data_IF_785130566872
#
_entry.id   IF_785130566872
#
_cell.length_a   1.000
_cell.length_b   1.000
_cell.length_c   1.000
_cell.angle_alpha   90.00
_cell.angle_beta   90.00
_cell.angle_gamma   90.00
#
_symmetry.space_group_name_H-M   'P 1'
#
loop_
_entity.id
_entity.type
_entity.pdbx_description
1 polymer ?
#
# COMPACT_ATOMS: atom_id res chain seq x y z
N UNK A 1 -20.01 -11.71 0.22
CA UNK A 1 -18.89 -10.86 -0.54
C UNK A 1 -17.79 -10.94 0.32
N UNK A 2 -16.49 -10.95 -0.07
CA UNK A 2 -14.77 -10.35 0.60
C UNK A 2 -15.10 -9.21 0.16
N UNK A 3 -14.60 -8.26 0.86
CA UNK A 3 -14.42 -6.70 0.74
C UNK A 3 -12.70 -6.29 1.83
N UNK A 4 -12.38 -5.31 0.05
CA UNK A 4 -11.04 -4.80 0.83
C UNK A 4 -10.97 -3.52 0.34
N UNK A 5 -10.05 -3.06 1.71
CA UNK A 5 -9.54 -0.64 1.31
C UNK A 5 -8.40 -0.92 1.06
N UNK A 6 -8.38 0.20 0.30
CA UNK A 6 -6.59 0.67 0.08
C UNK A 6 -6.02 1.07 1.40
N UNK A 7 -4.93 1.28 1.93
CA UNK A 7 -4.21 2.21 2.81
C UNK A 7 -3.95 3.65 2.14
N UNK A 8 -4.31 3.75 0.81
CA UNK A 8 -4.32 5.48 0.01
C UNK A 8 -5.46 6.11 0.73
N UNK A 9 -6.64 5.13 1.35
CA UNK A 9 -7.80 6.22 1.90
C UNK A 9 -7.35 6.52 3.27
N UNK A 10 -6.27 5.66 4.12
CA UNK A 10 -6.15 6.14 5.53
C UNK A 10 -4.16 6.69 5.44
N UNK A 11 -3.99 7.64 5.04
CA UNK A 11 -2.68 7.61 4.95
C UNK A 11 -2.04 8.05 6.29
N UNK A 12 -0.48 7.45 6.44
CA UNK A 12 -0.37 7.49 7.98
C UNK A 12 -0.62 6.97 8.92
N UNK A 13 -1.83 6.32 9.07
CA UNK A 13 -2.03 4.83 10.06
C UNK A 13 -1.22 3.67 10.29
N UNK A 14 -0.61 3.32 11.40
CA UNK A 14 -0.04 2.29 11.80
C UNK A 14 -0.42 0.93 11.22
N UNK A 15 0.47 -0.09 11.07
CA UNK A 15 0.02 -1.13 10.41
C UNK A 15 -1.27 -1.76 11.83
N UNK A 16 -0.76 -1.67 12.94
CA UNK A 16 -1.96 -2.43 14.00
C UNK A 16 -3.15 -1.55 13.85
N UNK A 17 -3.17 -0.61 13.61
CA UNK A 17 -4.55 0.91 13.24
C UNK A 17 -4.87 0.25 12.26
N UNK A 18 -4.70 0.06 10.77
CA UNK A 18 -5.29 -0.62 9.96
C UNK A 18 -5.86 -2.02 9.56
N UNK A 19 -4.45 -2.75 10.34
CA UNK A 19 -5.70 -4.17 11.04
C UNK A 19 -6.64 -4.11 11.60
N UNK A 20 -7.01 -2.93 12.94
CA UNK A 20 -8.02 -2.78 13.71
C UNK A 20 -9.32 -2.05 12.53
N UNK A 21 -9.00 -1.04 11.98
CA UNK A 21 -9.88 -0.78 11.35
C UNK A 21 -10.52 -1.83 10.02
N UNK A 22 -9.79 -2.47 9.59
CA UNK A 22 -10.61 -3.70 8.49
C UNK A 22 -11.33 -4.75 9.12
N UNK A 23 -11.05 -5.15 10.93
CA UNK A 23 -11.67 -5.49 11.52
C UNK A 23 -12.67 -5.26 11.95
N UNK A 24 -12.56 -4.36 12.36
CA UNK A 24 -13.91 -3.47 13.19
C UNK A 24 -15.15 -3.17 12.02
N UNK A 25 -14.82 -2.73 10.53
CA UNK A 25 -15.39 -1.89 9.65
C UNK A 25 -16.31 -3.58 8.87
N UNK A 26 -15.37 -4.35 9.31
CA UNK A 26 -16.08 -5.86 8.28
C UNK A 26 -14.97 -6.38 7.39
N UNK A 27 -14.22 -5.57 6.94
CA UNK A 27 -13.21 -6.05 5.45
C UNK A 27 -12.80 -7.79 5.83
N UNK A 28 -12.12 -7.94 4.58
CA UNK A 28 -11.33 -9.01 4.82
C UNK A 28 -10.14 -9.05 4.47
N UNK A 29 -9.73 -7.99 3.78
CA UNK A 29 -8.69 -7.62 3.20
C UNK A 29 -7.57 -5.76 3.31
N UNK A 30 -6.62 -6.18 2.69
CA UNK A 30 -5.70 -5.00 2.56
C UNK A 30 -5.46 -5.03 1.26
N UNK A 31 -5.11 -3.63 0.53
CA UNK A 31 -4.26 -2.88 -0.10
C UNK A 31 -3.49 -2.28 0.31
N UNK A 32 -1.52 -2.45 0.32
CA UNK A 32 -0.95 -1.70 0.45
C UNK A 32 -0.13 -0.94 0.21
N UNK A 33 -0.41 0.47 0.12
CA UNK A 33 0.30 1.95 -0.25
C UNK A 33 1.61 1.42 -0.27
N UNK A 34 2.64 1.14 -0.51
CA UNK A 34 4.23 1.10 -1.07
C UNK A 34 4.67 2.71 -1.02
N UNK A 35 4.79 3.29 -0.12
CA UNK A 35 5.02 4.66 -0.39
C UNK A 35 6.59 5.16 0.72
N UNK A 36 7.03 5.63 0.60
CA UNK A 36 8.74 5.88 1.63
C UNK A 36 8.15 6.69 2.75
N UNK A 37 6.97 7.37 2.87
CA UNK A 37 6.57 7.92 4.04
C UNK A 37 5.41 7.14 5.41
N UNK A 38 5.08 5.62 4.22
CA UNK A 38 3.95 4.42 5.01
C UNK A 38 4.95 4.07 5.55
N UNK A 39 3.91 2.92 6.83
CA UNK A 39 4.99 1.85 7.25
C UNK A 39 5.77 0.82 6.30
N UNK A 40 4.57 0.29 5.10
CA UNK A 40 5.57 -0.33 4.65
C UNK A 40 5.70 0.41 3.10
N UNK A 41 7.26 -0.23 2.95
CA UNK A 41 7.85 0.98 1.91
C UNK A 41 8.45 -0.06 1.56
N UNK A 42 9.58 0.06 0.27
CA UNK A 42 10.34 -1.10 -0.91
C UNK A 42 11.88 -1.01 0.67
N UNK A 43 12.46 0.27 0.84
CA UNK A 43 12.73 0.26 1.78
C UNK A 43 13.19 -0.39 3.17
N UNK A 44 12.13 -1.05 3.66
CA UNK A 44 12.18 -1.94 4.84
C UNK A 44 12.65 -3.24 4.66
N UNK A 45 13.52 -3.89 5.97
CA UNK A 45 13.93 -5.08 5.62
C UNK A 45 12.98 -6.37 5.71
N UNK A 46 13.36 -7.31 5.78
CA UNK A 46 12.92 -8.71 5.85
C UNK A 46 12.01 -8.82 7.27
N UNK A 47 12.51 -8.40 8.31
CA UNK A 47 12.08 -8.39 9.99
C UNK A 47 11.05 -7.65 9.94
N UNK A 48 10.85 -6.50 9.45
CA UNK A 48 9.70 -5.69 9.36
C UNK A 48 8.68 -6.44 8.66
N UNK A 49 8.51 -6.72 7.03
CA UNK A 49 7.91 -7.45 6.52
C UNK A 49 7.57 -8.22 6.89
N UNK A 50 8.08 -9.28 7.20
CA UNK A 50 7.48 -10.69 8.50
C UNK A 50 6.79 -10.12 9.70
N UNK A 51 6.86 -9.30 10.41
CA UNK A 51 6.47 -8.46 10.63
C UNK A 51 4.85 -8.28 10.96
N UNK A 52 4.93 -6.87 9.58
CA UNK A 52 3.50 -6.63 9.14
C UNK A 52 2.54 -8.02 8.64
N UNK A 53 3.21 -9.20 8.02
CA UNK A 53 2.41 -10.41 7.54
C UNK A 53 1.98 -10.76 8.67
N UNK A 54 2.42 -11.11 9.68
CA UNK A 54 2.31 -11.55 10.83
C UNK A 54 1.36 -11.03 11.69
N UNK A 55 1.26 -9.41 11.76
CA UNK A 55 0.31 -8.54 12.11
C UNK A 55 -1.55 -9.14 11.34
N UNK A 56 -1.06 -8.80 10.13
CA UNK A 56 -2.58 -8.99 9.12
C UNK A 56 -2.90 -10.64 9.46
N UNK A 57 -1.98 -11.81 9.35
CA UNK A 57 -2.71 -13.05 9.40
C UNK A 57 -3.20 -13.55 10.68
N UNK A 58 -2.54 -12.74 12.01
CA UNK A 58 -2.94 -12.72 13.37
C UNK A 58 -4.86 -12.50 13.73
N UNK A 59 -4.95 -11.64 12.61
CA UNK A 59 -6.61 -10.70 12.14
C UNK A 59 -7.36 -11.38 11.70
N UNK A 60 -6.54 -12.92 10.64
CA UNK A 60 -7.30 -13.20 9.26
C UNK A 60 -7.94 -12.21 8.60
N UNK A 61 -6.89 -10.68 8.10
CA UNK A 61 -7.25 -10.43 7.29
C UNK A 61 -6.37 -10.35 6.11
N UNK A 62 -6.54 -10.65 5.06
CA UNK A 62 -5.80 -10.71 3.77
C UNK A 62 -5.00 -9.22 3.05
N UNK A 63 -3.59 -9.80 3.03
CA UNK A 63 -3.25 -8.36 2.11
C UNK A 63 -3.02 -9.05 0.27
N UNK A 64 -3.67 -7.92 0.01
CA UNK A 64 -4.58 -8.86 -1.16
C UNK A 64 -3.06 -8.34 -2.36
N UNK A 65 -2.89 -7.12 -2.06
CA UNK A 65 -1.62 -6.44 -3.51
C UNK A 65 -0.98 -5.07 -2.66
N UNK A 66 0.35 -4.81 -3.19
CA UNK A 66 0.86 -3.78 -2.71
C UNK A 66 0.88 -2.84 -4.08
N UNK A 67 0.39 -1.89 -3.64
CA UNK A 67 0.08 -0.63 -4.93
C UNK A 67 2.00 -0.01 -4.68
N UNK A 68 2.49 0.04 -5.56
CA UNK A 68 3.82 0.49 -6.17
C UNK A 68 3.51 1.84 -7.03
N UNK A 69 4.45 2.57 -6.95
CA UNK A 69 4.67 3.83 -7.46
C UNK A 69 5.65 3.83 -8.96
N UNK A 70 5.09 3.09 -9.53
CA UNK A 70 6.46 2.31 -10.99
C UNK A 70 6.47 3.86 -11.82
N UNK A 71 7.40 4.52 -12.22
CA UNK A 71 7.29 5.55 -12.98
C UNK A 71 7.20 4.88 -14.48
N UNK A 72 6.55 4.63 -14.94
CA UNK A 72 6.42 3.82 -16.17
C UNK A 72 6.47 5.16 -17.52
N UNK A 73 6.09 5.83 -17.06
CA UNK A 73 6.03 7.53 -18.07
C UNK A 73 7.46 8.30 -17.85
N UNK A 74 7.82 9.02 -18.98
CA UNK A 74 8.76 9.75 -18.58
C UNK A 74 8.66 10.98 -17.81
N UNK A 75 9.06 11.82 -16.83
CA UNK A 75 9.25 12.73 -16.51
C UNK A 75 9.16 14.26 -17.74
N UNK A 76 9.64 14.15 -18.34
CA UNK A 76 9.68 15.05 -19.50
C UNK A 76 8.06 15.32 -20.37
N UNK A 77 7.60 16.30 -20.05
CA UNK A 77 6.48 16.84 -21.23
C UNK A 77 6.25 15.98 -22.57
N UNK A 78 5.38 15.91 -22.88
CA UNK A 78 5.45 15.24 -24.13
C UNK A 78 5.33 16.69 -25.58
N UNK A 79 5.11 18.19 -25.12
CA UNK A 79 5.24 19.39 -25.62
C UNK A 79 6.73 19.29 -25.68
N UNK A 80 7.87 19.18 -25.04
CA UNK A 80 8.73 19.10 -25.01
C UNK A 80 9.83 18.19 -25.71
N UNK A 81 9.40 17.09 -25.67
CA UNK A 81 9.63 16.08 -27.13
C UNK A 81 9.62 16.02 -28.29
N UNK A 82 7.72 16.58 -28.58
CA UNK A 82 7.67 16.68 -29.87
C UNK A 82 8.01 18.19 -30.43
N UNK A 83 9.09 18.27 -30.63
CA UNK A 83 10.13 19.59 -31.13
C UNK A 83 9.14 20.47 -31.98
N UNK A 84 9.21 21.79 -31.90
CA UNK A 84 8.06 22.66 -32.49
C UNK A 84 8.99 22.59 -33.83
N UNK A 85 8.29 21.68 -35.40
CA UNK A 85 8.17 21.74 -36.37
C UNK A 85 7.99 23.31 -36.79
#
# INVERSE_FOLDING_TARGET
>A
MKLAFSTLGVPGLSIPEVVALASSAGYRGVELRAHPEEPVHPGIGVRERAAVVDEFKRAGIEILTVAGYTRVASATADEDRLGRG
#
